data_IF_234950192035
#
_entry.id   IF_234950192035
#
_cell.length_a   1.000
_cell.length_b   1.000
_cell.length_c   1.000
_cell.angle_alpha   90.00
_cell.angle_beta   90.00
_cell.angle_gamma   90.00
#
_symmetry.space_group_name_H-M   'P 1'
#
loop_
_entity.id
_entity.type
_entity.pdbx_description
1 polymer ?
#
# COMPACT_ATOMS: atom_id res chain seq x y z
N UNK A 1 3.48 -20.26 -6.67
CA UNK A 1 3.54 -18.86 -6.69
C UNK A 1 3.28 -18.21 -5.47
N UNK A 2 2.04 -18.62 -4.50
CA UNK A 2 1.47 -18.20 -3.24
C UNK A 2 2.35 -18.66 -2.29
N UNK A 3 2.78 -20.47 -2.44
CA UNK A 3 3.26 -20.45 -0.67
C UNK A 3 5.05 -19.68 -0.92
N UNK A 4 5.56 -19.16 -2.34
CA UNK A 4 6.72 -18.65 -2.45
C UNK A 4 6.96 -17.14 -2.23
N UNK A 5 5.43 -16.39 -2.39
CA UNK A 5 5.13 -15.23 -1.73
C UNK A 5 5.23 -14.69 -0.79
N UNK A 6 4.41 -15.75 -0.15
CA UNK A 6 3.54 -15.03 1.09
C UNK A 6 4.44 -14.98 1.97
N UNK A 7 5.87 -15.80 2.46
CA UNK A 7 5.85 -15.16 3.52
C UNK A 7 6.94 -13.82 2.75
N UNK A 8 7.52 -13.65 1.50
CA UNK A 8 8.69 -12.91 1.74
C UNK A 8 7.67 -11.46 1.63
N UNK A 9 6.41 -11.67 1.04
CA UNK A 9 5.65 -10.13 0.61
C UNK A 9 4.57 -10.31 1.68
N UNK A 10 3.95 -10.73 1.92
CA UNK A 10 2.71 -11.01 3.57
C UNK A 10 3.07 -10.95 4.67
N UNK A 11 3.99 -12.01 4.88
CA UNK A 11 3.99 -12.43 6.36
C UNK A 11 5.60 -11.71 6.62
N UNK A 12 6.11 -10.92 6.14
CA UNK A 12 7.38 -10.24 6.68
C UNK A 12 7.61 -8.82 5.98
N UNK A 13 8.77 -8.38 7.18
CA UNK A 13 8.96 -6.75 6.32
C UNK A 13 9.65 -6.90 5.45
N UNK A 14 9.67 -6.25 4.24
CA UNK A 14 10.47 -6.19 3.20
C UNK A 14 11.27 -4.84 3.48
N UNK A 15 12.55 -4.98 3.70
CA UNK A 15 13.36 -3.69 4.21
C UNK A 15 14.24 -3.41 2.67
N UNK A 16 14.55 -4.05 1.74
CA UNK A 16 15.50 -4.09 0.70
C UNK A 16 15.43 -5.29 -0.19
N UNK A 17 15.56 -5.29 -1.16
CA UNK A 17 15.76 -5.86 -2.40
C UNK A 17 17.19 -7.30 -1.68
N UNK A 18 17.91 -6.74 -0.94
CA UNK A 18 19.33 -7.77 -0.55
C UNK A 18 18.45 -8.44 0.43
N UNK A 19 17.71 -7.66 1.19
CA UNK A 19 17.11 -8.79 2.25
C UNK A 19 15.87 -9.86 1.86
N UNK A 20 15.48 -10.06 0.20
CA UNK A 20 15.03 -10.98 -0.35
C UNK A 20 15.53 -11.67 -0.99
N UNK A 21 17.00 -11.25 -1.26
CA UNK A 21 18.06 -12.34 -1.94
C UNK A 21 18.42 -13.31 -0.74
N UNK A 22 18.68 -12.50 0.13
CA UNK A 22 19.26 -13.12 1.63
C UNK A 22 18.16 -14.60 2.13
N UNK A 23 17.03 -14.37 1.73
CA UNK A 23 16.21 -15.23 2.33
C UNK A 23 16.20 -16.71 2.11
N UNK A 24 16.65 -17.97 2.60
CA UNK A 24 16.62 -19.23 1.57
C UNK A 24 15.88 -19.61 1.36
N UNK A 25 15.63 -20.03 -0.07
CA UNK A 25 15.40 -20.61 -0.87
C UNK A 25 14.61 -19.44 -2.15
N UNK A 26 14.54 -18.40 -2.02
CA UNK A 26 14.50 -17.29 -3.06
C UNK A 26 14.84 -17.60 -4.57
N UNK A 27 16.27 -17.14 -4.40
CA UNK A 27 16.67 -18.03 -6.10
C UNK A 27 16.68 -18.70 -6.54
N UNK A 28 15.79 -19.90 -5.92
CA UNK A 28 15.44 -21.15 -6.68
C UNK A 28 14.26 -21.30 -6.92
N UNK A 29 13.48 -20.17 -6.23
CA UNK A 29 12.16 -19.96 -7.05
C UNK A 29 11.35 -18.95 -7.44
N UNK A 30 12.57 -18.14 -7.89
CA UNK A 30 12.69 -16.89 -9.10
C UNK A 30 11.93 -16.97 -10.18
N UNK A 31 11.97 -18.38 -10.34
CA UNK A 31 11.12 -18.71 -11.64
C UNK A 31 9.91 -18.97 -11.93
N UNK A 32 9.42 -19.19 -10.46
CA UNK A 32 8.32 -19.54 -10.27
C UNK A 32 7.42 -18.10 -9.66
N UNK A 33 7.92 -16.90 -9.48
CA UNK A 33 7.83 -15.79 -8.60
C UNK A 33 7.46 -14.79 -10.23
N UNK A 34 8.20 -15.55 -11.13
CA UNK A 34 8.97 -14.88 -12.75
C UNK A 34 8.74 -13.29 -12.98
N UNK A 35 9.55 -12.43 -12.10
CA UNK A 35 9.93 -10.93 -11.70
C UNK A 35 9.98 -10.68 -13.09
N UNK A 36 10.47 -11.25 -13.92
CA UNK A 36 10.65 -10.39 -15.43
C UNK A 36 9.59 -10.56 -16.39
N UNK A 37 8.57 -11.19 -15.72
CA UNK A 37 7.40 -11.65 -17.12
C UNK A 37 5.98 -10.62 -16.57
N UNK A 38 5.52 -9.89 -17.21
CA UNK A 38 4.22 -9.69 -16.93
C UNK A 38 3.21 -10.62 -17.00
N UNK A 39 1.85 -9.68 -15.83
CA UNK A 39 0.53 -10.62 -15.36
C UNK A 39 -0.05 -10.74 -17.28
N UNK A 40 -0.08 -10.21 -17.93
CA UNK A 40 -0.56 -10.39 -19.49
C UNK A 40 0.00 -11.54 -20.07
N UNK A 41 1.67 -11.78 -19.79
CA UNK A 41 2.15 -12.47 -20.38
C UNK A 41 2.11 -13.55 -20.16
N UNK A 42 2.27 -14.07 -18.32
CA UNK A 42 1.80 -15.16 -17.98
C UNK A 42 0.43 -15.71 -18.48
N UNK A 43 -0.16 -15.10 -18.22
CA UNK A 43 -1.80 -15.42 -18.68
C UNK A 43 -1.62 -16.14 -20.26
N UNK A 44 -1.17 -15.49 -20.76
CA UNK A 44 -1.37 -15.91 -22.30
C UNK A 44 -0.54 -17.48 -22.52
N UNK A 45 0.68 -18.06 -21.61
CA UNK A 45 1.12 -19.12 -21.83
C UNK A 45 -0.08 -20.32 -21.20
N UNK A 46 -0.95 -19.56 -20.52
CA UNK A 46 -2.27 -20.87 -19.86
C UNK A 46 -3.52 -20.67 -20.47
N UNK A 47 -4.12 -19.81 -21.62
CA UNK A 47 -5.12 -19.54 -22.06
C UNK A 47 -4.82 -18.43 -23.27
N UNK A 48 -5.56 -19.04 -24.29
CA UNK A 48 -6.04 -18.26 -25.63
C UNK A 48 -7.31 -17.51 -25.44
N UNK A 49 -8.58 -17.87 -24.58
CA UNK A 49 -9.24 -17.37 -24.16
C UNK A 49 -9.63 -16.17 -23.77
N UNK A 50 -9.89 -14.99 -24.82
CA UNK A 50 -10.18 -13.45 -24.49
C UNK A 50 -11.02 -13.04 -23.18
N UNK A 51 -11.94 -13.97 -22.99
CA UNK A 51 -12.73 -13.77 -21.79
C UNK A 51 -12.07 -13.94 -19.76
N UNK A 52 -11.26 -14.92 -20.22
CA UNK A 52 -10.57 -15.70 -19.03
C UNK A 52 -9.31 -14.56 -19.03
N UNK A 53 -9.07 -14.04 -19.94
CA UNK A 53 -7.71 -13.45 -20.01
C UNK A 53 -8.07 -11.62 -19.63
N UNK A 54 -9.09 -11.55 -19.90
CA UNK A 54 -9.81 -10.30 -19.37
C UNK A 54 -9.73 -10.10 -17.56
N UNK A 55 -10.49 -11.31 -17.33
CA UNK A 55 -10.90 -11.62 -15.64
C UNK A 55 -9.29 -11.86 -14.78
N UNK A 56 -8.59 -12.28 -15.84
CA UNK A 56 -7.01 -12.36 -15.01
C UNK A 56 -6.14 -11.02 -14.81
N UNK A 57 -6.25 -9.95 -16.36
CA UNK A 57 -5.98 -8.68 -16.50
C UNK A 57 -6.57 -7.70 -15.32
N UNK A 58 -7.94 -8.33 -14.27
CA UNK A 58 -8.52 -7.62 -13.67
C UNK A 58 -8.03 -7.25 -12.46
N UNK A 59 -6.54 -8.19 -12.24
CA UNK A 59 -5.94 -8.31 -10.55
C UNK A 59 -4.84 -7.17 -11.37
N UNK A 60 -4.75 -6.60 -12.27
CA UNK A 60 -3.59 -5.25 -12.02
C UNK A 60 -4.55 -4.02 -11.58
N UNK A 61 -5.43 -3.96 -11.51
CA UNK A 61 -6.35 -3.00 -11.30
C UNK A 61 -6.11 -2.89 -9.43
N UNK A 62 -5.69 -3.89 -9.00
CA UNK A 62 -5.06 -3.66 -7.28
C UNK A 62 -4.50 -2.63 -7.40
N UNK A 63 -3.55 -2.30 -7.98
CA UNK A 63 -2.69 -1.39 -8.36
C UNK A 63 -2.57 0.02 -9.07
N UNK A 64 -3.60 -0.20 -9.65
CA UNK A 64 -3.60 0.67 -11.02
C UNK A 64 -3.58 0.88 -12.01
N UNK A 65 -2.51 -0.37 -12.41
CA UNK A 65 -1.50 -0.65 -13.38
C UNK A 65 -1.71 -1.81 -14.96
N UNK A 66 -1.62 -1.06 -15.92
CA UNK A 66 -1.28 -2.00 -17.06
C UNK A 66 -1.30 -3.50 -16.85
N UNK A 67 -2.50 -4.51 -17.35
CA UNK A 67 -1.52 -5.71 -17.34
C UNK A 67 -0.39 -5.91 -17.83
N UNK A 68 -0.14 -5.26 -19.16
CA UNK A 68 0.95 -5.60 -20.08
C UNK A 68 2.09 -5.42 -19.21
N UNK A 69 2.19 -4.32 -18.49
CA UNK A 69 3.56 -3.94 -17.29
C UNK A 69 3.52 -4.22 -15.95
N UNK A 70 2.55 -4.95 -15.42
CA UNK A 70 2.93 -4.95 -13.73
C UNK A 70 2.84 -6.39 -13.94
N UNK A 71 4.08 -6.78 -12.97
CA UNK A 71 4.72 -8.18 -12.51
C UNK A 71 3.68 -9.61 -12.83
N UNK A 72 3.81 -10.47 -12.97
CA UNK A 72 3.01 -11.64 -12.80
C UNK A 72 2.76 -12.22 -11.81
N UNK A 73 3.51 -11.90 -10.62
CA UNK A 73 3.14 -12.25 -8.81
C UNK A 73 1.88 -11.77 -8.58
N UNK A 74 1.42 -10.76 -9.28
CA UNK A 74 -0.09 -10.20 -9.12
C UNK A 74 -1.49 -11.24 -9.20
N UNK A 75 -1.04 -12.59 -10.12
CA UNK A 75 -1.45 -13.89 -10.04
C UNK A 75 -2.01 -14.56 -9.01
N UNK A 76 -1.24 -14.14 -7.74
CA UNK A 76 -1.64 -14.59 -6.23
C UNK A 76 -2.78 -14.18 -5.63
N UNK A 77 -3.29 -12.97 -6.39
CA UNK A 77 -4.65 -12.23 -5.90
C UNK A 77 -5.83 -13.52 -6.64
N UNK A 78 -5.36 -13.49 -7.52
CA UNK A 78 -6.29 -14.64 -7.83
C UNK A 78 -6.54 -15.62 -7.21
N UNK A 79 -5.44 -16.75 -7.18
CA UNK A 79 -5.05 -17.61 -6.08
C UNK A 79 -5.77 -17.45 -4.40
N UNK A 80 -5.39 -16.38 -4.17
CA UNK A 80 -6.16 -16.55 -2.47
C UNK A 80 -7.56 -15.74 -2.73
N UNK A 81 -8.53 -15.11 -3.61
CA UNK A 81 -9.79 -14.98 -4.09
C UNK A 81 -10.83 -16.58 -4.04
N UNK A 82 -9.72 -17.01 -4.80
CA UNK A 82 -10.35 -18.89 -4.72
C UNK A 82 -9.97 -19.61 -3.84
N UNK A 83 -8.73 -19.62 -3.16
CA UNK A 83 -8.52 -20.80 -2.39
C UNK A 83 -8.93 -20.38 -0.70
N UNK A 84 -9.37 -19.00 -0.26
CA UNK A 84 -10.03 -18.43 1.01
C UNK A 84 -11.18 -17.51 0.52
N UNK A 85 -12.12 -17.46 -0.65
CA UNK A 85 -13.49 -17.13 -0.61
C UNK A 85 -12.94 -16.04 -1.04
N UNK A 86 -14.54 -15.32 -1.10
CA UNK A 86 -14.89 -14.05 -0.93
C UNK A 86 -15.74 -13.81 0.01
N UNK A 87 -16.04 -12.76 0.93
CA UNK A 87 -16.71 -12.57 1.84
C UNK A 87 -17.90 -11.33 1.93
N UNK A 88 -18.52 -10.95 2.29
CA UNK A 88 -19.64 -10.98 2.24
C UNK A 88 -20.33 -10.16 3.58
N UNK A 89 -19.68 -8.74 3.90
CA UNK A 89 -20.58 -8.30 5.11
C UNK A 89 -21.46 -8.07 5.17
N UNK A 90 -22.64 -8.82 6.45
CA UNK A 90 -23.71 -7.71 6.64
C UNK A 90 -24.40 -6.62 6.42
N UNK A 91 -25.36 -5.83 5.69
CA UNK A 91 -24.93 -4.62 5.70
C UNK A 91 -24.65 -3.94 5.10
N UNK A 92 -23.47 -4.74 4.36
CA UNK A 92 -22.09 -3.84 3.84
C UNK A 92 -21.30 -3.67 3.88
N UNK A 93 -20.24 -3.09 3.07
CA UNK A 93 -18.61 -2.74 3.49
C UNK A 93 -18.76 -1.96 5.09
N UNK A 94 -19.93 -0.81 4.61
CA UNK A 94 -19.41 0.14 5.64
C UNK A 94 -19.46 -0.24 7.09
N UNK A 95 -20.35 -1.22 7.42
CA UNK A 95 -20.17 -2.01 9.00
C UNK A 95 -19.18 -2.26 9.14
N UNK A 96 -17.71 -2.76 8.47
CA UNK A 96 -16.38 -2.91 8.98
C UNK A 96 -16.10 -1.78 9.40
N UNK A 97 -16.01 -0.20 8.89
CA UNK A 97 -15.97 0.86 9.48
C UNK A 97 -16.17 1.25 10.97
N UNK A 98 -17.91 1.33 10.91
CA UNK A 98 -18.53 1.21 11.74
C UNK A 98 -17.84 0.29 13.17
N UNK A 99 -17.82 -0.62 12.89
CA UNK A 99 -17.34 -1.54 14.11
C UNK A 99 -15.68 -1.44 14.36
N UNK A 100 -14.56 -1.22 13.76
CA UNK A 100 -13.32 -0.13 13.87
C UNK A 100 -13.71 0.66 14.61
N UNK A 101 -14.96 2.01 14.45
CA UNK A 101 -14.67 3.37 14.84
C UNK A 101 -15.30 3.00 16.21
N UNK A 102 -16.28 1.85 16.81
CA UNK A 102 -16.71 1.42 17.88
C UNK A 102 -15.69 1.17 18.61
N UNK A 103 -14.80 0.06 18.13
CA UNK A 103 -13.70 -0.48 18.55
C UNK A 103 -12.94 0.80 19.14
N UNK A 104 -12.34 1.76 18.01
CA UNK A 104 -11.41 2.74 18.51
C UNK A 104 -12.12 3.81 20.20
N UNK A 105 -13.45 3.79 19.82
CA UNK A 105 -13.71 4.49 21.27
C UNK A 105 -13.99 3.60 22.23
N UNK A 106 -14.38 2.27 22.34
CA UNK A 106 -14.36 1.64 23.44
C UNK A 106 -12.84 2.19 24.22
N UNK A 107 -11.25 1.82 23.65
CA UNK A 107 -10.45 2.08 23.48
C UNK A 107 -9.87 3.63 23.98
N UNK A 108 -10.91 4.48 24.05
CA UNK A 108 -10.69 5.79 24.27
C UNK A 108 -10.24 6.66 23.34
N UNK A 109 -10.13 6.58 22.12
CA UNK A 109 -9.77 7.49 20.90
C UNK A 109 -10.31 8.42 20.77
N UNK A 110 -10.02 9.25 20.47
CA UNK A 110 -10.95 10.47 20.29
C UNK A 110 -11.24 11.07 18.67
N UNK A 111 -12.19 11.23 18.14
CA UNK A 111 -12.47 11.93 16.56
C UNK A 111 -12.62 12.65 16.53
N UNK A 112 -11.77 14.02 16.29
CA UNK A 112 -12.36 15.36 15.44
C UNK A 112 -12.75 15.59 13.85
N UNK A 113 -13.79 15.20 14.00
CA UNK A 113 -14.31 15.24 12.19
C UNK A 113 -14.51 16.94 12.28
N UNK A 114 -14.62 16.82 10.45
CA UNK A 114 -14.94 18.78 10.06
C UNK A 114 -13.20 19.05 10.15
N UNK A 115 -12.80 18.37 10.26
CA UNK A 115 -11.36 19.34 11.15
C UNK A 115 -10.25 19.25 10.19
N UNK A 116 -9.61 20.45 9.58
CA UNK A 116 -8.48 20.39 9.17
C UNK A 116 -7.07 20.38 9.21
N UNK A 117 -6.50 19.35 9.26
CA UNK A 117 -4.75 19.44 9.79
C UNK A 117 -4.41 20.46 8.76
N UNK A 118 -3.78 21.21 9.10
CA UNK A 118 -2.89 22.49 8.13
C UNK A 118 -1.29 21.99 7.87
N UNK A 119 -0.94 22.00 9.09
CA UNK A 119 0.71 21.55 9.16
C UNK A 119 1.02 20.52 9.75
N UNK A 120 2.19 20.07 9.76
CA UNK A 120 2.34 18.47 10.90
C UNK A 120 3.94 19.27 11.76
N UNK A 121 3.63 19.70 12.43
CA UNK A 121 4.89 20.36 13.18
C UNK A 121 6.33 19.66 13.71
N UNK A 122 7.50 19.95 13.44
CA UNK A 122 8.36 19.53 13.82
C UNK A 122 9.55 20.27 14.80
N UNK A 123 10.19 19.27 15.74
CA UNK A 123 10.94 19.67 16.74
C UNK A 123 12.10 18.60 16.85
N UNK A 124 13.56 19.39 16.81
CA UNK A 124 14.86 18.12 16.40
C UNK A 124 14.56 17.20 15.45
N UNK A 125 14.28 17.26 14.37
CA UNK A 125 13.69 16.54 13.00
C UNK A 125 12.80 15.66 13.37
N UNK A 126 11.77 15.91 14.40
CA UNK A 126 11.15 14.54 14.53
C UNK A 126 9.84 15.60 14.64
N UNK A 127 8.62 14.69 14.50
CA UNK A 127 7.18 14.97 14.35
C UNK A 127 7.04 15.54 15.79
N UNK A 128 6.64 16.75 16.09
CA UNK A 128 5.95 17.34 17.57
C UNK A 128 4.90 17.35 17.52
N UNK A 129 4.04 17.04 16.56
CA UNK A 129 2.33 17.39 16.88
C UNK A 129 1.60 17.90 15.53
N UNK A 130 0.46 18.17 15.48
CA UNK A 130 0.63 18.96 14.39
C UNK A 130 -0.69 20.02 14.77
N UNK A 131 -1.02 20.70 13.36
CA UNK A 131 -1.55 22.55 13.79
C UNK A 131 -3.07 22.27 12.77
N UNK A 132 -3.93 22.49 13.64
CA UNK A 132 -5.57 23.24 13.14
C UNK A 132 -6.19 24.18 13.14
N UNK A 133 -6.61 25.35 12.65
CA UNK A 133 -6.50 26.68 12.71
C UNK A 133 -6.17 27.03 13.44
N UNK A 134 -4.31 27.51 13.38
CA UNK A 134 -3.42 27.76 14.15
C UNK A 134 -2.97 27.35 15.65
N UNK A 135 -4.66 26.60 15.90
CA UNK A 135 -3.90 25.50 17.44
C UNK A 135 -2.72 24.73 17.00
N UNK A 136 -2.13 24.52 18.16
CA UNK A 136 -1.11 23.21 18.05
C UNK A 136 -1.68 21.94 18.83
N UNK A 137 -1.46 21.10 18.54
CA UNK A 137 -1.95 19.67 19.03
C UNK A 137 -0.95 18.89 19.03
N UNK A 138 0.01 18.56 20.36
CA UNK A 138 0.74 17.72 20.84
C UNK A 138 1.21 16.50 20.32
N UNK A 139 1.72 15.75 20.05
CA UNK A 139 1.72 14.39 19.80
C UNK A 139 3.45 13.65 19.84
N UNK A 140 3.67 12.46 20.06
CA UNK A 140 4.70 11.59 20.35
C UNK A 140 5.04 11.29 18.68
N UNK A 141 3.53 10.61 18.17
CA UNK A 141 3.50 10.33 16.83
C UNK A 141 2.89 11.01 16.00
N UNK A 142 2.72 10.92 14.33
CA UNK A 142 1.80 11.43 13.71
C UNK A 142 2.03 10.36 12.53
N UNK A 143 0.63 10.06 12.34
CA UNK A 143 0.43 9.03 11.27
C UNK A 143 -0.02 9.67 10.44
N UNK A 144 -0.08 10.13 8.94
CA UNK A 144 -0.88 10.73 8.03
C UNK A 144 -1.15 9.98 6.72
N UNK A 145 -2.28 9.46 7.09
CA UNK A 145 -3.15 8.60 6.33
C UNK A 145 -3.83 9.29 4.77
N UNK A 146 -2.91 10.15 4.04
CA UNK A 146 -3.46 11.23 3.15
C UNK A 146 -2.22 10.95 2.45
N UNK A 147 -2.48 11.17 0.97
CA UNK A 147 -1.34 11.41 -0.34
C UNK A 147 0.14 12.15 0.39
N UNK A 148 1.01 11.16 -0.21
CA UNK A 148 2.23 11.64 -0.09
C UNK A 148 2.49 12.68 -0.33
N UNK A 149 2.43 12.91 -1.72
CA UNK A 149 2.78 14.40 -2.54
C UNK A 149 2.05 15.25 -1.30
N UNK A 150 1.04 15.05 -1.26
CA UNK A 150 0.42 16.32 -0.23
C UNK A 150 0.73 16.27 1.11
N UNK A 151 1.44 15.38 1.64
CA UNK A 151 1.68 15.39 3.34
C UNK A 151 3.26 15.98 3.02
N UNK A 152 3.96 15.78 2.51
CA UNK A 152 5.47 16.03 2.07
C UNK A 152 5.69 17.67 1.91
N UNK A 153 4.70 17.70 0.46
CA UNK A 153 4.30 19.24 -0.21
C UNK A 153 3.79 20.19 0.24
N UNK A 154 2.77 19.96 1.64
CA UNK A 154 2.19 21.32 1.58
C UNK A 154 1.61 20.88 3.51
N UNK A 155 1.82 19.28 4.09
CA UNK A 155 1.47 19.32 5.50
C UNK A 155 3.05 19.90 6.53
N UNK A 156 4.19 19.04 5.53
CA UNK A 156 5.46 19.49 6.27
C UNK A 156 6.20 20.81 5.36
N UNK A 157 6.89 21.33 6.59
CA UNK A 157 7.41 22.68 6.15
C UNK A 157 8.85 22.26 5.10
N UNK A 158 9.44 23.12 4.26
CA UNK A 158 10.14 22.94 2.90
C UNK A 158 11.51 22.70 3.86
N UNK A 159 11.62 23.14 4.91
CA UNK A 159 12.58 23.32 5.80
C UNK A 159 13.35 22.12 6.15
N UNK A 160 12.17 21.23 6.33
CA UNK A 160 12.61 19.75 6.96
C UNK A 160 13.44 18.99 5.99
N UNK A 161 14.44 18.96 6.62
CA UNK A 161 15.55 18.36 5.24
C UNK A 161 15.88 17.26 5.47
N UNK A 162 14.78 16.46 6.58
CA UNK A 162 15.03 15.29 6.44
C UNK A 162 13.83 14.40 5.16
N UNK A 163 12.59 15.27 4.75
CA UNK A 163 11.50 15.04 3.95
C UNK A 163 12.19 15.35 2.29
N UNK A 164 13.48 16.07 2.42
CA UNK A 164 13.91 16.07 0.83
C UNK A 164 14.40 14.78 -0.01
N UNK A 165 15.08 13.36 0.78
CA UNK A 165 14.99 12.51 -0.14
C UNK A 165 13.67 12.17 -0.64
N UNK A 166 12.82 11.92 0.11
CA UNK A 166 11.23 11.21 -0.51
C UNK A 166 10.44 12.12 -1.31
N UNK A 167 10.62 14.07 -1.02
CA UNK A 167 10.18 14.67 -1.88
C UNK A 167 10.72 14.56 -3.29
N UNK A 168 12.09 14.63 -3.10
CA UNK A 168 12.69 14.13 -4.98
C UNK A 168 12.41 12.58 -5.39
N UNK A 169 12.06 11.39 -4.55
CA UNK A 169 11.35 10.31 -5.65
C UNK A 169 9.75 10.77 -5.92
N UNK A 170 8.98 11.49 -4.81
CA UNK A 170 8.07 11.66 -5.45
C UNK A 170 7.66 12.86 -6.50
N UNK A 171 8.62 13.63 -6.49
CA UNK A 171 8.72 14.69 -8.09
C UNK A 171 9.26 13.38 -8.94
N UNK A 172 9.95 12.46 -8.94
CA UNK A 172 10.27 11.01 -10.25
C UNK A 172 9.44 10.52 -10.40
N UNK A 173 8.26 10.09 -9.30
CA UNK A 173 7.30 9.16 -8.99
C UNK A 173 6.53 9.72 -10.94
N UNK A 174 5.80 8.63 -11.35
CA UNK A 174 5.28 8.13 -12.04
C UNK A 174 3.68 8.29 -11.63
N UNK A 175 2.86 9.46 -11.97
CA UNK A 175 1.38 9.49 -10.98
C UNK A 175 0.64 8.24 -11.78
N UNK A 176 -0.11 7.38 -10.85
CA UNK A 176 -0.86 6.74 -11.58
C UNK A 176 -2.38 7.81 -11.89
N UNK A 177 -2.62 7.48 -13.71
CA UNK A 177 -4.10 8.38 -13.91
C UNK A 177 -5.08 7.64 -13.28
#
# INVERSE_FOLDING_TARGET
MWDVSRGPFVESELKSISSLIAKKGFLGNLKVIAPLTSLRKLTGKYTSNPYLSKIIDRYATYSGSDPRKVPAVLLTIAFVESSFGAWHIKGGIGQLSNAIENRCLELGVKFELNTTVTRITTKNSAASGVEVDGKFYPADFVVANADAEFVYNKLLDEKVKEASPERKKLAKATKSL
#
